data_IF_742400159782
#
_entry.id   IF_742400159782
#
_cell.length_a   1.000
_cell.length_b   1.000
_cell.length_c   1.000
_cell.angle_alpha   90.00
_cell.angle_beta   90.00
_cell.angle_gamma   90.00
#
_symmetry.space_group_name_H-M   'P 1'
#
loop_
_entity.id
_entity.type
_entity.pdbx_description
1 polymer ?
#
# COMPACT_ATOMS: atom_id res chain seq x y z
N UNK A 1 2.95 -26.66 -4.72
CA UNK A 1 3.34 -25.69 -3.97
C UNK A 1 1.90 -24.42 -4.52
N UNK A 2 1.18 -24.14 -4.06
CA UNK A 2 -0.17 -23.38 -4.06
C UNK A 2 0.31 -22.10 -4.83
N UNK A 3 0.28 -21.67 -6.25
CA UNK A 3 0.70 -20.45 -6.52
C UNK A 3 0.11 -19.48 -5.49
N UNK A 4 0.68 -18.26 -4.76
CA UNK A 4 0.27 -17.31 -4.69
C UNK A 4 -0.85 -16.41 -5.50
N UNK A 5 -2.05 -15.97 -4.84
CA UNK A 5 -3.08 -15.34 -5.87
C UNK A 5 -2.91 -13.51 -5.26
N UNK A 6 -2.71 -12.95 -6.53
CA UNK A 6 -3.08 -11.22 -6.37
C UNK A 6 -4.08 -11.10 -5.62
N UNK A 7 -4.12 -10.03 -5.07
CA UNK A 7 -5.07 -9.60 -4.04
C UNK A 7 -5.05 -8.17 -4.81
N UNK A 8 -6.32 -7.89 -4.29
CA UNK A 8 -6.78 -6.28 -4.39
C UNK A 8 -6.25 -5.71 -3.23
N UNK A 9 -5.93 -4.47 -3.46
CA UNK A 9 -5.74 -3.58 -1.92
C UNK A 9 -6.37 -2.29 -2.38
N UNK A 10 -6.83 -1.37 -1.70
CA UNK A 10 -6.26 0.41 -2.12
C UNK A 10 -5.25 0.44 -1.18
N UNK A 11 -4.52 1.99 -2.02
CA UNK A 11 -3.35 2.50 -1.91
C UNK A 11 -3.86 3.68 -1.62
N UNK A 12 -2.90 4.63 -0.75
CA UNK A 12 -3.14 6.14 -0.44
C UNK A 12 -2.32 6.28 -1.73
N UNK A 13 -2.11 7.60 -2.29
CA UNK A 13 -1.31 8.21 -3.35
C UNK A 13 -0.49 9.38 -3.26
N UNK A 14 0.32 9.63 -3.20
CA UNK A 14 1.19 11.13 -3.49
C UNK A 14 0.18 12.17 -4.00
N UNK A 15 0.16 13.37 -3.30
CA UNK A 15 -0.56 14.10 -4.05
C UNK A 15 -2.28 14.04 -3.77
N UNK A 16 -2.71 13.32 -2.69
CA UNK A 16 -3.81 13.60 -2.36
C UNK A 16 -5.16 12.43 -3.50
N UNK A 17 -4.65 11.21 -3.09
CA UNK A 17 -6.09 10.44 -4.02
C UNK A 17 -5.70 8.71 -3.53
N UNK A 18 -6.75 7.92 -3.77
CA UNK A 18 -6.82 6.88 -3.76
C UNK A 18 -6.59 6.29 -4.93
N UNK A 19 -5.64 4.68 -5.18
CA UNK A 19 -5.75 3.75 -6.19
C UNK A 19 -6.26 2.44 -5.56
N UNK A 20 -6.65 1.57 -6.55
CA UNK A 20 -6.16 0.13 -6.44
C UNK A 20 -5.77 -0.64 -7.24
N UNK A 21 -4.60 -1.53 -6.62
CA UNK A 21 -3.36 -2.36 -7.01
C UNK A 21 -3.76 -3.64 -7.12
N UNK A 22 -3.41 -4.47 -7.40
CA UNK A 22 -3.10 -5.78 -7.32
C UNK A 22 -1.94 -5.79 -6.45
N UNK A 23 -1.74 -6.91 -5.40
CA UNK A 23 -0.59 -7.46 -4.77
C UNK A 23 -0.43 -8.71 -4.12
N UNK A 24 0.62 -9.43 -4.00
CA UNK A 24 0.67 -10.79 -3.86
C UNK A 24 0.66 -10.28 -2.04
N UNK A 25 0.20 -11.33 -1.29
CA UNK A 25 -0.27 -10.96 -0.19
C UNK A 25 1.08 -10.72 0.70
N UNK A 26 2.05 -11.78 -0.16
CA UNK A 26 3.76 -11.51 0.72
C UNK A 26 3.87 -10.56 1.05
N UNK A 27 4.19 -9.58 -0.69
CA UNK A 27 4.72 -8.46 -0.66
C UNK A 27 3.89 -7.09 0.31
N UNK A 28 2.78 -7.28 1.03
CA UNK A 28 2.12 -6.19 1.75
C UNK A 28 3.09 -6.19 2.93
N UNK A 29 3.64 -6.82 3.62
CA UNK A 29 4.46 -6.55 4.94
C UNK A 29 5.73 -5.57 4.31
N UNK A 30 6.78 -6.32 3.74
CA UNK A 30 7.75 -5.28 2.27
C UNK A 30 7.28 -4.10 2.45
N UNK A 31 6.35 -4.08 1.34
CA UNK A 31 5.35 -2.28 1.05
C UNK A 31 5.11 -1.74 2.28
N UNK A 32 4.63 -2.13 3.15
CA UNK A 32 4.20 -1.12 4.55
C UNK A 32 5.48 -0.90 5.15
N UNK A 33 6.61 -1.68 5.64
CA UNK A 33 7.95 -1.30 5.85
C UNK A 33 8.53 -0.42 5.16
N UNK A 34 9.20 -0.51 3.66
CA UNK A 34 9.13 0.76 2.89
C UNK A 34 8.48 2.19 3.20
N UNK A 35 7.23 1.86 3.17
CA UNK A 35 6.32 3.69 3.45
C UNK A 35 6.60 3.68 4.69
N UNK A 36 6.76 3.15 6.03
CA UNK A 36 7.09 3.50 7.18
C UNK A 36 8.78 4.12 7.22
N UNK A 37 9.57 3.12 6.39
CA UNK A 37 10.43 3.69 6.95
C UNK A 37 11.07 5.42 5.95
N UNK A 38 10.23 5.62 4.88
CA UNK A 38 10.93 6.27 3.44
C UNK A 38 9.71 7.52 3.76
N UNK A 39 8.42 7.04 4.17
CA UNK A 39 7.31 8.10 4.10
C UNK A 39 6.33 7.60 3.10
N UNK A 40 7.23 6.67 1.74
CA UNK A 40 6.65 6.88 0.58
C UNK A 40 7.42 5.51 0.00
N UNK A 41 6.35 4.55 -0.62
CA UNK A 41 7.26 3.55 -2.23
C UNK A 41 6.83 3.93 -3.18
N UNK A 42 7.55 3.11 -4.06
CA UNK A 42 6.85 3.07 -5.64
C UNK A 42 6.78 1.81 -6.13
N UNK A 43 5.53 1.85 -6.51
CA UNK A 43 4.77 0.60 -7.01
C UNK A 43 4.35 0.35 -8.21
N UNK A 44 5.45 -0.28 -9.01
CA UNK A 44 5.64 -0.42 -10.55
C UNK A 44 4.38 -1.66 -10.73
N UNK A 45 3.17 -0.94 -11.46
CA UNK A 45 2.41 -1.40 -12.26
C UNK A 45 2.44 -1.61 -13.63
N UNK A 46 1.96 -2.90 -14.70
CA UNK A 46 2.13 -3.03 -15.97
C UNK A 46 2.37 -1.86 -16.88
N UNK A 47 1.07 -0.70 -16.17
CA UNK A 47 0.85 0.22 -17.24
C UNK A 47 0.90 1.79 -16.53
N UNK A 48 1.63 1.47 -15.27
CA UNK A 48 1.95 3.13 -14.86
C UNK A 48 2.67 3.03 -13.14
N UNK A 49 3.35 3.29 -12.95
CA UNK A 49 4.45 3.90 -11.58
C UNK A 49 3.27 4.71 -10.76
N UNK A 50 3.03 3.97 -9.53
CA UNK A 50 2.34 5.49 -8.28
C UNK A 50 3.30 5.27 -7.69
N UNK A 51 3.33 6.90 -6.84
CA UNK A 51 4.03 6.77 -5.35
C UNK A 51 3.02 6.75 -4.25
N UNK A 52 3.16 5.52 -3.28
CA UNK A 52 2.09 4.73 -2.44
C UNK A 52 2.77 5.69 -1.00
N UNK A 53 1.92 6.58 -0.40
CA UNK A 53 2.25 6.83 0.81
C UNK A 53 1.38 6.10 1.95
N UNK A 54 0.77 4.88 1.80
CA UNK A 54 -0.44 4.40 2.54
C UNK A 54 -1.28 3.21 1.94
N UNK A 55 -1.17 1.96 2.58
CA UNK A 55 -2.36 1.10 2.28
C UNK A 55 -3.42 0.80 3.22
N UNK A 56 -4.43 0.51 2.54
CA UNK A 56 -6.10 -0.03 3.05
C UNK A 56 -6.22 -1.22 2.70
N UNK A 57 -6.39 -2.05 3.40
CA UNK A 57 -6.80 -3.42 3.11
C UNK A 57 -8.16 -3.95 3.92
N UNK A 58 -9.28 -3.83 2.67
CA UNK A 58 -10.72 -4.08 3.20
C UNK A 58 -10.95 -5.68 2.90
N UNK A 59 -11.11 -6.50 4.31
CA UNK A 59 -11.77 -7.97 4.40
C UNK A 59 -13.19 -7.74 4.81
N UNK A 60 -13.96 -8.92 4.27
CA UNK A 60 -15.06 -8.95 4.90
C UNK A 60 -15.39 -9.22 6.28
N UNK A 61 -14.52 -9.64 6.81
CA UNK A 61 -14.47 -8.82 8.42
C UNK A 61 -13.85 -7.68 8.65
N UNK A 62 -14.72 -6.71 8.89
CA UNK A 62 -14.27 -5.20 9.42
C UNK A 62 -13.75 -6.08 10.67
N UNK A 63 -12.33 -5.91 10.66
CA UNK A 63 -11.52 -6.28 12.30
C UNK A 63 -10.23 -6.66 12.13
N UNK A 64 -10.12 -7.38 10.88
CA UNK A 64 -8.84 -8.11 11.21
C UNK A 64 -7.69 -7.27 10.23
N UNK A 65 -7.10 -6.48 9.70
CA UNK A 65 -5.69 -5.47 9.38
C UNK A 65 -6.35 -3.88 9.01
N UNK A 66 -5.54 -3.33 9.84
CA UNK A 66 -5.72 -1.62 9.22
C UNK A 66 -4.18 -1.37 9.10
N UNK A 67 -3.49 -0.74 8.20
CA UNK A 67 -2.24 -0.56 8.34
C UNK A 67 -1.99 1.32 7.76
N UNK A 68 -2.11 2.33 8.39
CA UNK A 68 -2.02 3.83 7.78
C UNK A 68 -0.79 4.05 8.29
N UNK A 69 0.15 4.59 7.28
CA UNK A 69 1.26 5.76 7.75
C UNK A 69 1.68 6.66 6.97
N UNK A 70 1.19 7.71 6.96
CA UNK A 70 1.74 8.97 6.89
C UNK A 70 2.06 9.81 7.93
N UNK A 71 3.28 10.28 7.81
CA UNK A 71 3.57 11.45 8.03
C UNK A 71 5.44 11.65 8.79
N UNK A 72 6.43 12.61 8.21
CA UNK A 72 7.27 13.54 8.91
C UNK A 72 6.71 14.71 8.56
N UNK A 73 6.47 15.57 9.57
CA UNK A 73 5.59 16.49 9.94
C UNK A 73 6.12 17.96 8.87
N UNK A 74 4.78 18.46 8.80
CA UNK A 74 5.06 20.12 8.13
C UNK A 74 6.14 20.68 8.70
N UNK A 75 7.07 20.77 6.81
CA UNK A 75 8.42 21.55 6.69
C UNK A 75 7.18 23.37 7.43
N UNK A 76 8.18 23.57 8.58
CA UNK A 76 8.13 24.82 9.39
C UNK A 76 8.34 26.16 8.46
#
# INVERSE_FOLDING_TARGET
MSQEKPIVITVLVKDGGCDTIGILPSMIGPLAEAIRNKGYEVAHLPSKSIEVEGILIMGKGIGERVIMLGMEGVKS
#
